data_IF_330718010663
#
_entry.id   IF_330718010663
#
_cell.length_a   1.000
_cell.length_b   1.000
_cell.length_c   1.000
_cell.angle_alpha   90.00
_cell.angle_beta   90.00
_cell.angle_gamma   90.00
#
_symmetry.space_group_name_H-M   'P 1'
#
loop_
_entity.id
_entity.type
_entity.pdbx_description
1 polymer ?
#
# COMPACT_ATOMS: atom_id res chain seq x y z
N UNK A 1 -14.95 -12.81 -0.27
CA UNK A 1 -13.56 -12.92 -0.70
C UNK A 1 -13.01 -11.93 -0.16
N UNK A 2 -12.24 -11.86 1.41
CA UNK A 2 -11.79 -10.67 2.06
C UNK A 2 -10.81 -9.75 1.05
N UNK A 3 -11.04 -8.41 1.22
CA UNK A 3 -9.85 -7.84 0.43
C UNK A 3 -8.90 -8.23 0.88
N UNK A 4 -8.07 -9.04 1.45
CA UNK A 4 -6.67 -9.24 1.51
C UNK A 4 -5.85 -8.10 0.80
N UNK A 5 -5.46 -6.90 1.62
CA UNK A 5 -4.48 -6.24 1.45
C UNK A 5 -3.47 -6.97 0.42
N UNK A 6 -2.90 -6.57 -0.58
CA UNK A 6 -1.98 -6.50 -1.62
C UNK A 6 -0.63 -6.39 -1.51
N UNK A 7 -0.70 -5.29 0.30
CA UNK A 7 0.41 -4.85 0.38
C UNK A 7 1.62 -6.03 0.82
N UNK A 8 1.48 -7.36 1.20
CA UNK A 8 2.51 -8.26 1.35
C UNK A 8 3.33 -8.96 -0.16
N UNK A 9 2.59 -8.77 -1.10
CA UNK A 9 2.52 -9.12 -2.58
C UNK A 9 3.36 -7.96 -3.10
N UNK A 10 3.35 -6.94 -2.66
CA UNK A 10 3.92 -5.41 -2.87
C UNK A 10 5.49 -5.01 -2.61
N UNK A 11 5.38 -5.75 -1.34
CA UNK A 11 6.80 -5.94 -0.15
C UNK A 11 7.38 -7.31 -0.87
N UNK A 12 6.77 -8.16 -1.02
CA UNK A 12 7.68 -9.31 -2.07
C UNK A 12 8.13 -9.48 -3.19
N UNK A 13 7.39 -8.64 -4.16
CA UNK A 13 8.29 -8.12 -5.28
C UNK A 13 9.05 -6.91 -5.40
N UNK A 14 9.68 -6.26 -4.02
CA UNK A 14 10.48 -5.26 -3.74
C UNK A 14 10.04 -3.76 -4.20
N UNK A 15 8.49 -3.52 -4.25
CA UNK A 15 8.07 -2.32 -4.36
C UNK A 15 8.29 -1.47 -3.00
N UNK A 16 8.51 -0.34 -3.73
CA UNK A 16 8.17 0.94 -2.22
C UNK A 16 6.83 1.10 -1.95
N UNK A 17 6.50 0.69 -0.43
CA UNK A 17 5.08 0.68 0.11
C UNK A 17 4.86 1.58 1.08
N UNK A 18 3.94 2.85 0.81
CA UNK A 18 3.27 3.63 1.31
C UNK A 18 2.33 4.48 2.05
N UNK A 19 2.01 4.45 2.85
CA UNK A 19 0.63 4.31 3.82
C UNK A 19 0.41 5.54 4.21
N UNK A 20 -0.18 6.28 3.93
CA UNK A 20 -0.57 7.54 4.54
C UNK A 20 0.49 8.47 4.58
N UNK A 21 1.70 8.38 3.63
CA UNK A 21 3.19 8.74 3.44
C UNK A 21 3.99 8.45 4.69
N UNK A 22 3.53 7.08 5.20
CA UNK A 22 4.13 6.26 6.26
C UNK A 22 4.88 4.93 5.50
N UNK A 23 6.08 5.21 5.10
CA UNK A 23 6.90 4.06 4.59
C UNK A 23 6.68 2.66 5.12
N UNK A 24 6.28 1.48 4.31
CA UNK A 24 5.98 0.37 5.17
C UNK A 24 7.52 -0.48 5.10
N UNK A 25 7.34 -1.23 6.31
CA UNK A 25 8.98 -2.17 6.56
C UNK A 25 8.31 -3.38 7.37
N UNK A 26 9.27 -3.96 7.36
CA UNK A 26 9.17 -5.27 8.19
C UNK A 26 8.73 -5.72 9.43
N UNK A 27 8.82 -4.19 10.19
CA UNK A 27 8.51 -3.63 11.43
C UNK A 27 7.07 -3.61 11.84
N UNK A 28 6.76 -2.52 10.58
CA UNK A 28 5.69 -2.08 10.42
C UNK A 28 4.13 -2.52 9.51
N UNK A 29 4.98 -3.85 9.03
CA UNK A 29 3.96 -4.55 7.83
C UNK A 29 2.74 -5.07 8.47
N UNK A 30 2.56 -5.76 9.14
CA UNK A 30 1.49 -6.26 10.23
C UNK A 30 0.56 -5.51 10.46
N UNK A 31 0.91 -4.10 10.57
CA UNK A 31 0.42 -3.03 11.66
C UNK A 31 -0.36 -2.50 10.21
N UNK A 32 0.15 -2.21 9.23
CA UNK A 32 -0.62 -1.41 7.61
C UNK A 32 -1.26 -2.64 6.96
N UNK A 33 -0.90 -3.62 7.29
CA UNK A 33 -1.58 -4.28 6.50
C UNK A 33 -3.07 -4.73 7.11
N UNK A 34 -3.35 -5.54 8.63
CA UNK A 34 -4.40 -4.85 9.51
C UNK A 34 -5.43 -3.51 9.26
N UNK A 35 -4.65 -2.59 9.42
CA UNK A 35 -5.26 -1.25 9.02
C UNK A 35 -6.31 -0.83 8.00
N UNK A 36 -5.05 -1.87 6.64
CA UNK A 36 -5.81 -1.44 5.69
C UNK A 36 -7.56 -2.74 4.87
N UNK A 37 -6.98 -3.65 5.87
CA UNK A 37 -8.24 -4.96 5.58
C UNK A 37 -8.90 -4.58 7.05
N UNK A 38 -8.69 -3.69 7.63
CA UNK A 38 -10.23 -3.00 8.51
C UNK A 38 -10.59 -1.72 7.98
N UNK A 39 -9.85 -0.66 7.19
CA UNK A 39 -10.74 0.35 6.45
C UNK A 39 -10.17 0.58 5.00
N UNK A 40 -11.34 0.25 4.41
CA UNK A 40 -11.88 0.17 2.87
C UNK A 40 -11.60 1.43 2.57
N UNK A 41 -11.63 2.38 2.99
CA UNK A 41 -11.86 3.85 2.85
C UNK A 41 -10.42 4.17 2.28
N UNK A 42 -9.26 3.37 2.10
CA UNK A 42 -7.82 3.46 1.70
C UNK A 42 -7.81 3.39 -0.22
N UNK A 43 -7.43 3.86 -0.55
CA UNK A 43 -6.95 4.13 -2.35
C UNK A 43 -5.79 3.50 -2.24
N UNK A 44 -5.13 2.51 -2.90
CA UNK A 44 -3.94 2.35 -3.59
C UNK A 44 -3.83 3.17 -4.90
N UNK A 45 -2.23 3.63 -5.32
CA UNK A 45 -2.13 4.23 -6.65
C UNK A 45 -0.75 3.94 -6.60
N UNK A 46 -0.49 3.30 -7.89
CA UNK A 46 0.51 3.04 -8.95
C UNK A 46 1.68 4.42 -9.13
N UNK A 47 2.92 4.26 -8.41
CA UNK A 47 3.92 5.14 -9.13
C UNK A 47 4.59 4.12 -10.01
N UNK A 48 4.93 4.97 -11.48
CA UNK A 48 5.89 4.36 -12.52
C UNK A 48 7.34 5.19 -12.40
N UNK A 49 8.18 4.66 -13.10
CA UNK A 49 9.21 5.23 -13.81
C UNK A 49 9.65 5.18 -15.03
N UNK A 50 10.49 6.30 -15.42
CA UNK A 50 10.95 7.10 -16.69
C UNK A 50 10.00 5.52 -17.57
N UNK A 51 10.57 4.06 -17.15
CA UNK A 51 10.45 3.37 -17.91
C UNK A 51 8.89 2.78 -18.39
N UNK A 52 7.97 3.65 -17.39
CA UNK A 52 6.57 2.87 -17.44
C UNK A 52 6.29 1.53 -16.40
N UNK A 53 7.94 1.31 -15.33
CA UNK A 53 7.51 0.10 -14.47
C UNK A 53 7.37 0.38 -13.31
N UNK A 54 6.37 -0.21 -12.50
CA UNK A 54 5.47 0.04 -11.03
C UNK A 54 7.08 -0.35 -10.22
N UNK A 55 7.31 1.06 -9.57
CA UNK A 55 8.42 0.95 -8.44
C UNK A 55 8.05 1.25 -7.36
N UNK A 56 6.67 2.04 -6.92
CA UNK A 56 6.10 2.21 -5.46
C UNK A 56 4.56 1.84 -5.50
N UNK A 57 4.03 2.19 -4.33
CA UNK A 57 2.88 1.72 -4.41
C UNK A 57 2.02 2.54 -2.59
N UNK A 58 1.00 3.84 -3.05
CA UNK A 58 0.70 4.31 -2.45
C UNK A 58 -0.89 4.34 -1.94
N UNK A 59 -0.88 4.16 -0.46
CA UNK A 59 -2.35 3.87 -0.23
C UNK A 59 -2.23 5.23 0.66
N UNK A 60 -3.73 5.83 0.17
CA UNK A 60 -3.91 6.91 0.70
C UNK A 60 -5.35 6.68 1.27
N UNK A 61 -5.73 7.64 2.04
CA UNK A 61 -7.23 7.17 2.80
C UNK A 61 -8.18 8.57 1.94
N UNK A 62 -9.12 8.24 1.41
CA UNK A 62 -10.13 8.66 0.89
C UNK A 62 -10.96 9.49 1.76
N UNK A 63 -10.71 10.71 2.56
CA UNK A 63 -11.18 11.58 3.02
C UNK A 63 -12.44 12.09 2.41
N UNK A 64 -13.67 11.30 2.12
CA UNK A 64 -14.51 12.44 1.74
C UNK A 64 -14.86 13.46 2.77
N UNK A 65 -14.99 14.76 1.99
CA UNK A 65 -15.38 16.16 3.08
C UNK A 65 -16.66 16.46 2.27
#
# INVERSE_FOLDING_TARGET
MGHRSDLLDYLELGLAVQVDGIPVDNSNQEQMDLMLEEDDSYMKDFIDDEKGEICAVYYQKVTNH
#
